data_IF_155504705338
#
_entry.id   IF_155504705338
#
_cell.length_a   1.000
_cell.length_b   1.000
_cell.length_c   1.000
_cell.angle_alpha   90.00
_cell.angle_beta   90.00
_cell.angle_gamma   90.00
#
_symmetry.space_group_name_H-M   'P 1'
#
loop_
_entity.id
_entity.type
_entity.pdbx_description
1 polymer ?
#
# COMPACT_ATOMS: atom_id res chain seq x y z
N UNK A 1 5.17 -11.51 -17.03
CA UNK A 1 4.67 -10.48 -17.79
C UNK A 1 5.65 -9.27 -17.43
N UNK A 2 6.60 -8.45 -18.38
CA UNK A 2 7.48 -7.61 -18.31
C UNK A 2 6.58 -6.78 -16.76
N UNK A 3 6.79 -6.60 -15.79
CA UNK A 3 6.51 -6.08 -14.91
C UNK A 3 6.41 -4.62 -15.17
N UNK A 4 5.55 -3.60 -15.41
CA UNK A 4 5.13 -2.27 -15.46
C UNK A 4 6.48 -1.77 -15.16
N UNK A 5 7.28 -0.68 -16.42
CA UNK A 5 8.58 -0.38 -15.65
C UNK A 5 8.21 0.82 -14.85
N UNK A 6 6.88 1.59 -14.23
CA UNK A 6 6.40 2.08 -13.31
C UNK A 6 6.82 1.45 -11.79
N UNK A 7 7.12 2.19 -10.87
CA UNK A 7 7.14 1.63 -9.60
C UNK A 7 5.85 1.62 -9.45
N UNK A 8 5.03 0.51 -8.12
CA UNK A 8 4.48 0.67 -7.46
C UNK A 8 4.08 1.65 -6.37
N UNK A 9 3.08 2.59 -6.52
CA UNK A 9 2.45 4.30 -5.57
C UNK A 9 2.01 3.42 -4.60
N UNK A 10 2.06 4.02 -3.39
CA UNK A 10 1.66 3.95 -2.08
C UNK A 10 0.92 5.45 -1.74
N UNK A 11 -0.66 5.57 -1.35
CA UNK A 11 -0.58 6.62 -0.31
C UNK A 11 -1.88 6.12 0.61
N UNK A 12 -1.78 6.93 1.57
CA UNK A 12 -3.35 7.17 2.51
C UNK A 12 -3.87 8.79 2.06
N UNK A 13 -5.11 7.81 2.11
CA UNK A 13 -6.63 8.70 2.30
C UNK A 13 -7.59 8.71 1.53
N UNK A 14 -8.46 9.52 1.53
CA UNK A 14 -9.85 8.78 0.67
C UNK A 14 -10.12 8.64 -0.66
N UNK A 15 -10.51 7.87 -0.82
CA UNK A 15 -10.41 7.12 -2.57
C UNK A 15 -12.05 6.84 -2.63
N UNK A 16 -12.78 7.02 -3.61
CA UNK A 16 -14.14 6.88 -3.77
C UNK A 16 -15.22 6.86 -2.25
N UNK A 17 -14.70 7.62 -1.40
CA UNK A 17 -15.19 8.15 0.04
C UNK A 17 -15.06 7.01 1.05
N UNK A 18 -13.85 6.30 0.84
CA UNK A 18 -13.41 5.41 1.76
C UNK A 18 -11.79 6.23 1.85
N UNK A 19 -11.59 5.66 3.25
CA UNK A 19 -10.27 6.55 3.83
C UNK A 19 -9.41 5.53 4.02
N UNK A 20 -8.04 4.96 3.93
CA UNK A 20 -7.38 4.43 4.17
C UNK A 20 -5.95 3.72 3.38
N UNK A 21 -5.17 2.81 3.01
CA UNK A 21 -3.69 2.89 2.58
C UNK A 21 -4.39 2.03 1.30
N UNK A 22 -3.58 2.43 0.10
CA UNK A 22 -4.19 2.38 -1.48
C UNK A 22 -2.68 2.25 -1.64
N UNK A 23 -2.78 0.99 -2.97
CA UNK A 23 -1.73 0.92 -3.91
C UNK A 23 -1.84 0.94 -5.30
N UNK A 24 -1.25 1.65 -6.14
CA UNK A 24 -1.58 1.11 -7.68
C UNK A 24 -0.18 1.00 -8.42
N UNK A 25 -0.36 0.03 -9.42
CA UNK A 25 0.87 -0.44 -9.98
C UNK A 25 0.55 0.10 -11.71
N UNK A 26 0.07 0.48 -12.22
CA UNK A 26 -0.80 1.91 -13.26
C UNK A 26 -0.14 3.76 -13.07
N UNK A 27 0.66 4.08 -11.92
CA UNK A 27 0.81 4.95 -12.02
C UNK A 27 -0.20 6.11 -11.56
N UNK A 28 -0.99 5.67 -10.93
CA UNK A 28 -2.18 6.01 -9.94
C UNK A 28 -3.34 6.27 -11.08
N UNK A 29 -3.46 5.59 -11.94
CA UNK A 29 -4.71 5.36 -12.74
C UNK A 29 -5.61 4.78 -11.97
N UNK A 30 -5.50 3.26 -11.11
CA UNK A 30 -5.91 2.74 -10.60
C UNK A 30 -5.39 2.33 -9.09
N UNK A 31 -6.38 2.15 -8.12
CA UNK A 31 -6.04 2.55 -6.74
C UNK A 31 -7.01 1.05 -5.79
N UNK A 32 -5.76 0.13 -5.23
CA UNK A 32 -6.18 -0.76 -4.58
C UNK A 32 -6.49 -0.92 -2.92
N UNK A 33 -7.39 -0.86 -2.44
CA UNK A 33 -7.21 -0.44 -0.88
C UNK A 33 -6.60 -1.99 -0.50
N UNK A 34 -5.87 -1.92 0.38
CA UNK A 34 -4.49 -2.40 0.83
C UNK A 34 -4.39 -2.90 2.36
N UNK A 35 -5.56 -2.31 2.95
CA UNK A 35 -6.18 -2.60 4.76
C UNK A 35 -7.56 -2.59 4.83
N UNK A 36 -7.83 -2.20 6.28
CA UNK A 36 -8.99 -3.17 6.71
C UNK A 36 -9.58 -1.46 7.67
N UNK A 37 -10.77 -2.08 7.95
CA UNK A 37 -10.97 -1.13 9.20
C UNK A 37 -10.77 -1.10 10.12
N UNK A 38 -9.80 -2.00 11.06
CA UNK A 38 -9.33 -2.65 11.87
C UNK A 38 -8.25 -1.86 11.78
N UNK A 39 -7.23 -1.55 10.60
CA UNK A 39 -5.72 -1.76 10.21
C UNK A 39 -5.88 -0.20 10.13
N UNK A 40 -6.37 0.94 10.88
CA UNK A 40 -6.05 2.53 10.29
C UNK A 40 -5.32 3.01 11.25
N UNK A 41 -4.62 2.84 11.80
CA UNK A 41 -3.17 3.12 13.00
C UNK A 41 -3.35 4.96 12.93
N UNK A 42 -4.56 5.94 12.69
CA UNK A 42 -4.57 6.76 13.20
C UNK A 42 -3.95 7.95 12.77
N UNK A 43 -2.64 8.42 13.30
CA UNK A 43 -2.35 10.01 12.78
C UNK A 43 -1.11 8.87 11.85
N UNK A 44 -1.27 9.69 10.08
CA UNK A 44 -0.21 8.78 9.33
C UNK A 44 1.21 10.16 8.70
N UNK A 45 2.23 9.93 9.47
CA UNK A 45 3.26 10.77 9.36
C UNK A 45 3.91 10.54 7.94
N UNK A 46 3.82 9.49 7.43
CA UNK A 46 5.03 9.32 6.45
C UNK A 46 4.92 7.86 6.39
N UNK A 47 4.85 7.29 5.15
CA UNK A 47 4.80 6.35 4.27
C UNK A 47 6.04 5.91 3.31
N UNK A 48 6.47 4.53 2.99
CA UNK A 48 7.87 4.34 1.88
C UNK A 48 7.28 2.80 1.86
N UNK A 49 7.54 2.67 0.35
CA UNK A 49 7.53 1.57 -0.20
C UNK A 49 9.04 0.54 -0.07
N UNK A 50 9.11 -0.45 -0.10
CA UNK A 50 9.98 -1.59 0.12
C UNK A 50 10.68 -1.60 -1.65
N UNK A 51 11.95 -1.12 -2.18
CA UNK A 51 12.27 -1.86 -3.14
C UNK A 51 12.67 -2.76 -3.47
N UNK A 52 13.19 -3.85 -2.44
CA UNK A 52 13.75 -5.23 -2.47
C UNK A 52 12.73 -6.11 -2.54
N UNK A 53 11.12 -5.68 -1.63
CA UNK A 53 10.26 -6.94 -1.42
C UNK A 53 9.16 -5.94 -2.28
N UNK A 54 8.42 -6.73 -3.13
CA UNK A 54 7.24 -6.25 -3.84
C UNK A 54 6.15 -6.13 -3.05
N UNK A 55 5.27 -4.74 -3.03
CA UNK A 55 4.34 -5.00 -2.57
C UNK A 55 4.90 -4.84 -1.00
N UNK A 56 5.48 -4.12 -0.16
CA UNK A 56 5.30 -3.95 0.70
C UNK A 56 5.58 -2.99 1.50
N UNK A 57 5.17 -1.85 2.63
CA UNK A 57 4.64 -0.74 2.82
C UNK A 57 5.30 -0.57 3.86
N UNK A 58 5.80 0.23 4.29
CA UNK A 58 5.95 0.88 5.82
C UNK A 58 5.55 2.28 6.24
N UNK A 59 4.77 2.42 7.12
CA UNK A 59 3.91 3.35 7.44
C UNK A 59 4.37 3.59 9.24
N UNK A 60 4.93 5.07 8.97
CA UNK A 60 5.41 5.75 10.35
C UNK A 60 4.16 6.55 11.03
N UNK A 61 3.67 6.34 11.80
CA UNK A 61 2.49 6.70 12.70
C UNK A 61 2.72 7.71 14.09
N UNK A 62 1.89 8.23 14.29
CA UNK A 62 1.67 9.06 15.11
C UNK A 62 2.26 8.86 16.72
N UNK A 63 1.62 7.63 17.07
CA UNK A 63 1.40 6.73 18.53
C UNK A 63 1.56 5.44 18.67
N UNK A 64 1.94 4.95 17.47
CA UNK A 64 2.06 3.00 17.00
C UNK A 64 3.56 2.51 16.93
N UNK A 65 4.59 3.66 16.67
CA UNK A 65 5.87 3.66 16.28
C UNK A 65 5.58 3.67 14.37
N UNK A 66 6.50 2.59 14.08
CA UNK A 66 6.51 2.01 12.79
C UNK A 66 5.31 0.74 12.61
N UNK A 67 4.86 0.54 11.48
CA UNK A 67 3.62 -0.69 11.03
C UNK A 67 4.30 -0.70 9.80
N UNK A 68 4.46 -2.13 9.40
CA UNK A 68 4.42 -2.53 8.05
C UNK A 68 3.32 -3.51 7.56
N UNK A 69 3.28 -3.57 6.18
CA UNK A 69 2.07 -4.39 5.58
C UNK A 69 2.82 -5.49 4.20
N UNK A 70 2.76 -6.61 4.21
CA UNK A 70 2.79 -7.69 2.74
C UNK A 70 1.99 -7.84 2.27
N UNK A 71 1.94 -7.77 1.09
CA UNK A 71 0.92 -8.77 0.18
C UNK A 71 0.96 -10.61 0.53
N UNK A 72 0.14 -10.79 0.75
CA UNK A 72 -0.16 -12.19 0.96
C UNK A 72 -0.09 -12.56 -0.20
N UNK A 73 0.95 -14.00 -0.19
CA UNK A 73 0.99 -14.63 -0.88
C UNK A 73 0.24 -15.07 -2.21
N UNK A 74 -0.80 -15.66 -1.78
CA UNK A 74 -2.06 -15.60 -2.84
C UNK A 74 -2.52 -14.24 -3.73
N UNK A 75 -1.93 -13.21 -3.19
CA UNK A 75 -2.26 -12.23 -4.68
C UNK A 75 -1.18 -12.26 -5.47
N UNK A 76 0.10 -13.14 -5.52
CA UNK A 76 1.36 -12.68 -5.90
C UNK A 76 0.71 -13.82 -7.15
N UNK A 77 -0.05 -14.66 -6.76
CA UNK A 77 -0.57 -15.60 -8.27
C UNK A 77 -1.42 -15.34 -9.17
N UNK A 78 -2.07 -14.12 -9.14
CA UNK A 78 -3.25 -13.20 -9.41
C UNK A 78 -2.51 -11.45 -10.61
N UNK A 79 -0.72 -12.06 -10.35
CA UNK A 79 -0.15 -10.76 -11.01
C UNK A 79 0.89 -11.45 -12.11
N UNK A 80 0.69 -13.21 -12.08
CA UNK A 80 1.38 -13.83 -12.91
C UNK A 80 0.54 -13.47 -14.64
#
# INVERSE_FOLDING_TARGET
>A
MEGSGLKTLFTSGTIQGEYGFYRSHDGGVNWIRINDDRHQYGDIRSISGDPRVFGRIYVATGTRGLVYGDIDEQEEGLIE
#
